data_IF_639661211847
#
_entry.id   IF_639661211847
#
_cell.length_a   1.000
_cell.length_b   1.000
_cell.length_c   1.000
_cell.angle_alpha   90.00
_cell.angle_beta   90.00
_cell.angle_gamma   90.00
#
_symmetry.space_group_name_H-M   'P 1'
#
loop_
_entity.id
_entity.type
_entity.pdbx_description
1 polymer ?
#
# COMPACT_ATOMS: atom_id res chain seq x y z
N UNK A 1 17.38 -8.75 -20.99
CA UNK A 1 18.08 -8.24 -20.59
C UNK A 1 17.83 -7.69 -18.73
N UNK A 2 16.87 -7.86 -18.87
CA UNK A 2 15.88 -7.43 -17.44
C UNK A 2 16.17 -8.05 -16.16
N UNK A 3 15.65 -9.65 -16.33
CA UNK A 3 16.16 -10.53 -15.12
C UNK A 3 17.42 -10.86 -14.27
N UNK A 4 18.17 -10.29 -15.49
CA UNK A 4 19.80 -10.56 -14.30
C UNK A 4 19.92 -9.39 -13.33
N UNK A 5 19.32 -8.32 -13.79
CA UNK A 5 19.33 -6.99 -13.29
C UNK A 5 18.64 -6.92 -11.53
N UNK A 6 17.51 -7.49 -12.01
CA UNK A 6 16.24 -7.73 -10.95
C UNK A 6 16.78 -8.78 -9.56
N UNK A 7 17.71 -10.05 -9.99
CA UNK A 7 18.01 -10.52 -8.66
C UNK A 7 19.33 -10.38 -8.43
N UNK A 8 19.67 -9.20 -8.87
CA UNK A 8 20.72 -8.58 -8.18
C UNK A 8 20.02 -7.34 -7.33
N UNK A 9 19.21 -6.50 -7.28
CA UNK A 9 18.87 -5.88 -6.87
C UNK A 9 17.90 -6.44 -5.30
N UNK A 10 17.10 -7.79 -5.55
CA UNK A 10 16.57 -8.51 -4.55
C UNK A 10 18.07 -8.51 -3.63
N UNK A 11 18.92 -9.25 -3.73
CA UNK A 11 19.90 -9.80 -3.31
C UNK A 11 20.55 -8.86 -2.62
N UNK A 12 20.55 -7.45 -3.25
CA UNK A 12 20.68 -5.85 -1.97
C UNK A 12 20.03 -5.93 -0.84
N UNK A 13 18.32 -6.03 -1.81
CA UNK A 13 17.43 -5.74 -0.54
C UNK A 13 17.40 -6.51 0.70
N UNK A 14 17.90 -8.24 0.17
CA UNK A 14 18.23 -9.07 1.31
C UNK A 14 19.01 -8.88 2.23
N UNK A 15 20.06 -8.19 1.92
CA UNK A 15 21.45 -8.25 2.80
C UNK A 15 20.94 -6.74 3.35
N UNK A 16 20.37 -5.83 3.19
CA UNK A 16 19.87 -4.54 3.94
C UNK A 16 18.87 -5.04 4.91
N UNK A 17 17.87 -5.20 5.03
CA UNK A 17 16.62 -5.19 5.59
C UNK A 17 16.74 -6.86 6.19
N UNK A 18 16.96 -7.70 5.93
CA UNK A 18 17.02 -8.93 6.31
C UNK A 18 15.77 -9.78 6.11
N UNK A 19 16.09 -10.79 5.99
CA UNK A 19 14.99 -12.13 5.14
C UNK A 19 13.23 -11.94 6.18
N UNK A 20 13.38 -11.81 8.09
CA UNK A 20 12.57 -11.73 8.42
C UNK A 20 11.51 -10.38 8.36
N UNK A 21 12.39 -9.59 8.14
CA UNK A 21 11.64 -8.10 7.77
C UNK A 21 10.87 -8.10 6.43
N UNK A 22 11.62 -8.49 5.19
CA UNK A 22 10.93 -8.40 4.10
C UNK A 22 9.53 -9.81 4.29
N UNK A 23 10.01 -11.09 4.38
CA UNK A 23 9.02 -11.54 4.90
C UNK A 23 7.84 -11.10 6.25
N UNK A 24 8.01 -10.10 6.82
CA UNK A 24 7.33 -9.49 7.49
C UNK A 24 6.30 -8.57 6.46
N UNK A 25 6.84 -7.56 6.04
CA UNK A 25 6.07 -6.70 4.90
C UNK A 25 5.33 -7.46 4.10
N UNK A 26 5.91 -8.59 3.21
CA UNK A 26 5.35 -9.42 2.56
C UNK A 26 3.79 -9.96 2.78
N UNK A 27 3.87 -10.76 4.18
CA UNK A 27 3.03 -11.38 4.67
C UNK A 27 1.80 -10.21 5.44
N UNK A 28 2.25 -9.45 5.77
CA UNK A 28 1.81 -8.07 6.11
C UNK A 28 0.45 -7.66 4.73
N UNK A 29 1.77 -7.42 3.70
CA UNK A 29 0.95 -6.78 2.68
C UNK A 29 -0.40 -7.73 1.78
N UNK A 30 -0.13 -9.14 1.67
CA UNK A 30 -0.92 -10.13 1.33
C UNK A 30 -2.14 -10.43 2.47
N UNK A 31 -2.20 -10.17 3.02
CA UNK A 31 -3.44 -10.26 4.36
C UNK A 31 -3.88 -8.91 4.40
N UNK A 32 -3.53 -8.11 4.25
CA UNK A 32 -4.24 -6.97 4.06
C UNK A 32 -4.80 -6.56 2.54
N UNK A 33 -4.41 -7.41 1.73
CA UNK A 33 -4.73 -7.41 0.66
C UNK A 33 -6.20 -8.44 0.05
N UNK A 34 -5.92 -9.57 0.75
CA UNK A 34 -6.96 -11.04 0.99
C UNK A 34 -8.15 -10.35 1.91
N UNK A 35 -7.93 -9.52 3.04
CA UNK A 35 -9.39 -9.26 3.78
C UNK A 35 -9.74 -8.39 2.79
N UNK A 36 -9.37 -7.39 2.36
CA UNK A 36 -10.23 -6.48 1.32
C UNK A 36 -10.62 -6.90 0.12
N UNK A 37 -10.22 -8.10 -0.27
CA UNK A 37 -11.08 -8.55 -1.28
C UNK A 37 -12.26 -9.23 -0.74
N UNK A 38 -12.07 -10.64 0.38
CA UNK A 38 -12.71 -11.04 1.03
C UNK A 38 -14.10 -9.82 2.01
N UNK A 39 -13.92 -8.85 2.33
CA UNK A 39 -14.50 -8.02 2.77
C UNK A 39 -15.49 -7.02 2.12
N UNK A 40 -15.09 -7.16 0.45
CA UNK A 40 -15.69 -6.60 -0.51
C UNK A 40 -16.70 -7.68 -0.93
N UNK A 41 -16.57 -8.60 -0.89
CA UNK A 41 -17.02 -9.95 -2.32
C UNK A 41 -16.61 -9.78 -3.32
N UNK A 42 -15.08 -9.25 -3.59
CA UNK A 42 -14.78 -9.12 -5.10
C UNK A 42 -14.15 -10.16 -5.32
N UNK A 43 -14.03 -11.49 -4.77
CA UNK A 43 -13.40 -12.56 -5.41
C UNK A 43 -13.47 -13.44 -6.99
N UNK A 44 -14.82 -12.75 -7.35
CA UNK A 44 -15.79 -13.12 -8.63
C UNK A 44 -15.16 -12.35 -9.47
N UNK A 45 -14.35 -11.00 -9.24
CA UNK A 45 -14.53 -9.80 -10.22
C UNK A 45 -12.61 -9.50 -10.24
N UNK A 46 -12.27 -9.68 -8.90
CA UNK A 46 -10.84 -9.26 -9.27
C UNK A 46 -9.67 -10.40 -8.97
N UNK A 47 -8.19 -10.22 -8.95
CA UNK A 47 -7.39 -11.14 -8.47
C UNK A 47 -6.23 -10.66 -7.84
N UNK A 48 -5.49 -10.88 -7.09
CA UNK A 48 -3.98 -10.41 -6.71
C UNK A 48 -3.04 -10.89 -7.43
N UNK A 49 -2.48 -10.49 -8.25
CA UNK A 49 -0.95 -10.98 -8.59
C UNK A 49 0.09 -11.10 -8.15
N UNK A 50 0.48 -11.85 -7.59
CA UNK A 50 1.93 -11.96 -7.09
C UNK A 50 2.98 -11.34 -7.53
N UNK A 51 3.25 -11.11 -8.80
CA UNK A 51 4.25 -11.20 -9.36
C UNK A 51 4.31 -9.73 -9.64
N UNK A 52 3.11 -8.82 -10.24
CA UNK A 52 3.16 -7.21 -9.77
C UNK A 52 3.08 -7.14 -7.96
N UNK A 53 2.66 -7.90 -7.24
CA UNK A 53 2.98 -7.44 -5.61
C UNK A 53 4.31 -7.48 -5.43
N UNK A 54 5.15 -8.76 -5.86
CA UNK A 54 6.55 -8.67 -5.59
C UNK A 54 7.30 -7.68 -6.42
N UNK A 55 6.85 -7.13 -7.35
CA UNK A 55 7.43 -5.86 -7.99
C UNK A 55 7.27 -4.45 -6.99
N UNK A 56 6.15 -4.51 -6.88
CA UNK A 56 5.44 -3.19 -5.86
C UNK A 56 6.49 -3.52 -4.40
N UNK A 57 6.66 -4.22 -4.14
CA UNK A 57 7.30 -4.53 -2.48
C UNK A 57 8.88 -4.27 -2.90
N UNK A 58 9.47 -4.66 -3.65
CA UNK A 58 10.70 -4.25 -4.44
C UNK A 58 10.68 -3.07 -4.68
N UNK A 59 10.15 -2.14 -5.06
CA UNK A 59 10.14 -0.52 -5.46
C UNK A 59 10.02 0.12 -3.67
N UNK A 60 8.60 -0.32 -2.96
CA UNK A 60 8.76 0.17 -1.69
C UNK A 60 9.73 0.23 -1.28
N UNK A 61 10.55 -1.21 -0.95
CA UNK A 61 11.83 -1.46 -0.09
C UNK A 61 13.30 -0.74 -1.15
N UNK A 62 13.25 -0.58 -2.10
CA UNK A 62 14.23 0.09 -2.70
C UNK A 62 14.25 2.01 -2.07
N UNK A 63 12.53 2.13 -2.59
CA UNK A 63 13.16 3.56 -1.61
C UNK A 63 13.14 3.81 -0.34
N UNK A 64 12.67 3.11 0.27
CA UNK A 64 12.86 2.82 2.01
C UNK A 64 14.63 2.85 2.04
N UNK A 65 15.44 1.84 1.33
CA UNK A 65 16.65 1.75 1.39
C UNK A 65 16.89 3.03 1.52
N UNK A 66 16.94 3.76 0.52
CA UNK A 66 17.74 5.08 0.10
C UNK A 66 17.10 6.28 1.22
N UNK A 67 16.39 6.22 1.63
CA UNK A 67 15.92 7.43 2.77
C UNK A 67 16.80 6.86 3.95
N UNK A 68 17.03 5.78 4.25
CA UNK A 68 17.71 5.25 5.38
C UNK A 68 19.10 5.59 5.45
N UNK A 69 19.52 5.18 3.56
CA UNK A 69 21.15 6.02 3.42
C UNK A 69 21.75 7.38 3.65
N UNK A 70 20.00 8.00 3.65
CA UNK A 70 20.14 9.83 3.74
C UNK A 70 19.86 10.27 5.06
N UNK A 71 19.35 9.93 5.65
CA UNK A 71 18.78 10.51 6.94
C UNK A 71 18.88 9.49 8.28
N UNK A 72 19.41 8.71 8.36
CA UNK A 72 19.86 7.66 9.65
C UNK A 72 19.02 6.94 10.75
N UNK A 73 17.83 6.78 10.46
CA UNK A 73 16.34 6.42 11.18
C UNK A 73 16.43 4.98 10.91
N UNK A 74 16.47 4.65 12.25
CA UNK A 74 16.85 3.65 12.56
C UNK A 74 15.87 2.46 12.48
N UNK A 75 14.06 2.71 12.61
CA UNK A 75 13.18 2.76 12.06
C UNK A 75 11.74 3.68 11.33
N UNK A 76 11.29 2.87 10.50
CA UNK A 76 10.52 3.48 9.91
C UNK A 76 8.91 3.65 10.73
N UNK A 77 8.36 4.89 10.85
CA UNK A 77 7.26 4.81 11.15
C UNK A 77 6.29 4.49 10.30
N UNK A 78 5.17 3.55 11.03
CA UNK A 78 4.29 2.77 10.28
C UNK A 78 3.14 3.76 8.76
N UNK A 79 3.25 5.20 9.50
CA UNK A 79 2.50 5.88 8.34
C UNK A 79 3.81 5.90 7.40
N UNK A 80 5.03 6.14 7.39
CA UNK A 80 5.89 6.08 6.26
C UNK A 80 6.14 5.02 5.43
N UNK A 81 5.98 3.67 5.68
CA UNK A 81 5.38 2.15 5.12
C UNK A 81 4.43 2.60 4.27
N UNK A 82 3.29 2.96 5.02
CA UNK A 82 2.39 3.07 4.16
C UNK A 82 2.33 3.89 3.20
N UNK A 83 2.47 4.91 2.79
CA UNK A 83 2.49 6.05 2.21
C UNK A 83 3.23 5.63 1.29
N UNK A 84 4.30 5.02 1.33
CA UNK A 84 5.29 4.61 0.20
C UNK A 84 4.56 2.97 -0.68
N UNK A 85 3.99 2.07 0.36
CA UNK A 85 3.35 1.20 -0.03
C UNK A 85 2.52 1.83 -1.02
N UNK A 86 1.09 2.37 -0.94
CA UNK A 86 0.17 2.71 -1.26
C UNK A 86 0.55 3.97 -2.65
N UNK A 87 1.56 4.05 -3.07
CA UNK A 87 2.01 5.10 -3.83
C UNK A 87 2.43 4.27 -4.74
N UNK A 88 3.37 3.08 -4.51
CA UNK A 88 3.78 1.91 -5.44
C UNK A 88 2.83 1.20 -6.06
N UNK A 89 1.44 1.00 -4.57
CA UNK A 89 0.77 -0.06 -5.29
C UNK A 89 -0.56 0.77 -6.44
N UNK A 90 -0.15 1.75 -6.25
CA UNK A 90 -1.48 2.76 -7.61
C UNK A 90 -0.26 2.48 -9.01
N UNK A 91 1.01 2.73 -9.12
CA UNK A 91 1.67 2.37 -10.17
C UNK A 91 1.48 0.82 -10.21
N UNK A 92 1.79 -0.13 -9.89
CA UNK A 92 2.11 -1.71 -9.99
C UNK A 92 0.95 -1.83 -10.40
N UNK A 93 -0.78 -1.90 -9.72
CA UNK A 93 -1.93 -1.77 -9.47
C UNK A 93 -1.96 -3.72 -9.43
N UNK A 94 -1.63 -4.25 -8.13
CA UNK A 94 -1.39 -5.50 -8.04
C UNK A 94 -2.88 -6.27 -8.24
N UNK A 95 -3.77 -5.65 -7.72
CA UNK A 95 -4.81 -6.21 -8.39
C UNK A 95 -5.04 -5.88 -9.48
N UNK A 96 -5.84 -7.43 -10.00
CA UNK A 96 -5.75 -7.41 -11.44
C UNK A 96 -7.13 -7.78 -11.67
N UNK A 97 -8.04 -7.29 -12.48
CA UNK A 97 -9.47 -7.12 -13.18
C UNK A 97 -9.55 -8.88 -13.67
N UNK A 98 -10.94 -9.44 -13.30
CA UNK A 98 -11.25 -10.76 -14.01
C UNK A 98 -12.02 -10.02 -15.43
N UNK A 99 -12.17 -10.66 -16.60
CA UNK A 99 -13.01 -10.57 -17.74
C UNK A 99 -14.28 -10.40 -16.93
N UNK A 100 -15.36 -9.70 -17.97
CA UNK A 100 -16.26 -9.63 -17.50
C UNK A 100 -16.51 -8.71 -16.02
N UNK A 101 -15.94 -8.00 -15.36
CA UNK A 101 -16.22 -7.45 -14.09
C UNK A 101 -16.97 -6.17 -14.20
N UNK A 102 -17.12 -5.70 -15.39
CA UNK A 102 -17.91 -4.36 -15.58
C UNK A 102 -17.18 -2.73 -14.89
N UNK A 103 -17.70 -2.17 -14.40
CA UNK A 103 -17.68 -0.53 -13.65
C UNK A 103 -16.95 -1.47 -11.95
N UNK A 104 -17.72 -2.54 -11.45
CA UNK A 104 -17.88 -2.64 -9.81
C UNK A 104 -15.95 -2.68 -9.50
N UNK A 105 -15.07 -3.19 -10.09
CA UNK A 105 -14.00 -3.31 -10.14
C UNK A 105 -12.95 -2.03 -10.62
N UNK A 106 -13.68 -1.00 -10.82
CA UNK A 106 -12.78 -0.16 -11.93
C UNK A 106 -11.32 0.39 -11.31
N UNK A 107 -11.99 1.36 -9.96
CA UNK A 107 -11.00 1.37 -8.83
C UNK A 107 -10.52 0.91 -7.64
N UNK A 108 -10.47 -0.49 -7.80
CA UNK A 108 -10.15 -1.74 -6.96
C UNK A 108 -8.96 -1.22 -6.07
N UNK A 109 -7.58 -0.72 -7.08
CA UNK A 109 -6.20 -0.25 -6.23
C UNK A 109 -6.46 0.91 -5.12
N UNK A 110 -7.36 1.86 -6.00
CA UNK A 110 -7.39 3.18 -5.20
C UNK A 110 -8.53 2.87 -3.86
N UNK A 111 -9.64 1.89 -4.04
CA UNK A 111 -10.36 1.47 -2.59
C UNK A 111 -9.40 0.80 -2.03
N UNK A 112 -8.54 -0.14 -2.28
CA UNK A 112 -7.82 -0.90 -1.51
C UNK A 112 -6.84 -0.21 -0.92
N UNK A 113 -5.94 0.66 -1.57
CA UNK A 113 -4.76 1.85 -1.30
C UNK A 113 -6.04 3.07 -0.16
N UNK A 114 -6.77 3.45 -0.56
CA UNK A 114 -7.37 4.41 0.67
C UNK A 114 -7.78 3.45 2.06
N UNK A 115 -8.35 1.93 1.95
CA UNK A 115 -8.76 1.30 2.96
C UNK A 115 -7.26 1.22 3.80
N UNK A 116 -6.15 0.80 3.13
CA UNK A 116 -4.94 0.54 3.65
C UNK A 116 -4.08 1.99 4.37
N UNK A 117 -4.14 3.02 4.13
CA UNK A 117 -3.82 4.20 4.51
C UNK A 117 -4.44 4.35 5.51
N UNK A 118 -5.60 4.45 5.89
CA UNK A 118 -6.49 4.47 7.00
C UNK A 118 -6.10 3.86 7.77
N UNK A 119 -5.98 2.67 7.42
CA UNK A 119 -5.19 1.36 8.73
C UNK A 119 -4.03 1.55 9.33
N UNK A 120 -3.61 2.81 8.91
CA UNK A 120 -1.75 3.27 9.52
C UNK A 120 -2.67 3.49 10.52
N UNK A 121 -3.53 4.65 10.44
CA UNK A 121 -4.09 5.69 11.68
C UNK A 121 -5.02 4.80 12.79
N UNK A 122 -5.72 3.76 12.52
CA UNK A 122 -6.01 2.88 13.69
C UNK A 122 -5.19 2.19 14.70
N UNK A 123 -3.84 1.58 13.94
CA UNK A 123 -3.39 1.03 14.76
C UNK A 123 -3.55 -0.72 15.02
N UNK A 124 -4.78 -0.85 13.99
CA UNK A 124 -5.51 -2.04 14.13
C UNK A 124 -6.03 -2.29 12.64
N UNK A 125 -5.80 -3.27 11.89
CA UNK A 125 -6.22 -3.65 10.46
C UNK A 125 -7.44 -4.69 10.68
N UNK A 126 -7.25 -5.09 11.40
CA UNK A 126 -9.33 -5.92 12.09
C UNK A 126 -10.50 -5.33 11.64
N UNK A 127 -10.56 -3.96 11.84
CA UNK A 127 -11.86 -3.27 11.44
C UNK A 127 -11.90 -1.89 11.33
N UNK A 128 -11.48 -1.63 9.95
CA UNK A 128 -11.51 -0.89 8.99
C UNK A 128 -12.94 -0.11 8.57
N UNK A 129 -13.52 -0.92 9.39
CA UNK A 129 -15.19 -0.39 9.91
C UNK A 129 -15.65 0.34 10.72
N UNK A 130 -14.76 0.51 12.30
CA UNK A 130 -14.64 0.90 13.69
C UNK A 130 -14.08 2.68 13.26
N UNK A 131 -13.34 3.03 12.01
CA UNK A 131 -13.03 4.40 12.14
C UNK A 131 -14.43 5.51 12.21
N UNK A 132 -14.24 6.01 13.18
CA UNK A 132 -15.65 7.00 12.92
C UNK A 132 -16.24 7.70 11.67
N UNK A 133 -17.49 6.80 11.33
CA UNK A 133 -18.23 7.05 9.66
C UNK A 133 -18.57 8.78 9.59
N UNK A 134 -18.57 9.07 10.68
CA UNK A 134 -19.64 10.74 10.91
C UNK A 134 -18.76 11.99 10.77
N UNK A 135 -17.37 11.15 11.35
CA UNK A 135 -16.26 12.39 11.39
C UNK A 135 -15.31 12.63 9.73
N UNK A 136 -15.31 11.60 9.30
CA UNK A 136 -14.13 11.48 8.19
C UNK A 136 -14.93 11.39 6.41
N UNK A 137 -16.21 11.62 6.44
CA UNK A 137 -16.67 10.93 5.61
C UNK A 137 -16.11 12.46 4.17
N UNK A 138 -15.90 13.41 4.64
CA UNK A 138 -15.19 14.39 3.71
C UNK A 138 -13.80 14.14 4.03
N UNK A 139 -12.94 13.19 4.14
CA UNK A 139 -11.74 13.35 4.25
C UNK A 139 -11.18 11.91 3.26
N UNK A 140 -12.15 10.87 3.44
CA UNK A 140 -12.28 9.60 2.73
C UNK A 140 -12.73 10.18 1.38
N UNK A 141 -13.64 11.02 1.26
CA UNK A 141 -14.03 11.72 -0.20
C UNK A 141 -12.84 12.31 -0.97
N UNK A 142 -12.33 13.34 -0.29
CA UNK A 142 -11.06 13.65 -1.20
C UNK A 142 -9.94 13.16 -1.25
N UNK A 143 -9.61 12.00 -0.49
CA UNK A 143 -8.69 11.43 -0.57
C UNK A 143 -9.25 10.08 -2.14
N UNK A 144 -10.44 9.52 -1.88
CA UNK A 144 -10.52 9.13 -3.03
C UNK A 144 -10.53 9.60 -4.48
N UNK A 145 -10.73 10.49 -4.18
CA UNK A 145 -10.81 11.69 -5.45
C UNK A 145 -8.86 12.10 -6.16
N UNK A 146 -8.66 12.25 -5.25
CA UNK A 146 -7.12 12.50 -5.17
C UNK A 146 -6.36 10.99 -5.53
N UNK A 147 -6.99 10.20 -4.99
CA UNK A 147 -5.75 8.51 -5.55
C UNK A 147 -6.61 8.28 -6.81
N UNK A 148 -7.81 8.41 -7.03
CA UNK A 148 -8.57 8.61 -8.68
C UNK A 148 -7.75 9.35 -9.82
N UNK A 149 -7.49 10.43 -9.43
CA UNK A 149 -7.39 11.61 -10.74
C UNK A 149 -5.86 12.58 -10.19
N UNK A 150 -5.67 12.19 -9.29
CA UNK A 150 -4.37 12.75 -9.32
C UNK A 150 -3.19 11.76 -9.45
N UNK A 151 -1.76 12.29 -8.96
CA UNK A 151 -0.60 11.25 -9.44
C UNK A 151 0.30 11.47 -7.55
N UNK A 152 -0.86 11.28 -6.41
CA UNK A 152 0.06 10.84 -5.09
C UNK A 152 1.82 10.76 -5.34
N UNK A 153 2.12 11.46 -4.31
CA UNK A 153 3.65 11.03 -4.05
C UNK A 153 3.71 10.58 -2.58
N UNK A 154 4.24 9.80 -2.03
CA UNK A 154 4.50 9.42 -0.88
C UNK A 154 5.00 10.34 0.34
N UNK A 155 5.40 11.45 -0.17
CA UNK A 155 5.34 12.43 0.85
C UNK A 155 4.12 13.02 1.33
N UNK A 156 3.53 13.26 0.13
CA UNK A 156 2.07 14.07 0.14
C UNK A 156 1.33 13.17 1.34
N UNK A 157 1.28 11.82 0.60
CA UNK A 157 -0.14 10.81 1.65
C UNK A 157 0.71 10.92 2.93
N UNK A 158 2.29 10.75 2.95
CA UNK A 158 2.63 11.03 4.91
C UNK A 158 2.05 11.72 5.50
N UNK A 159 2.38 13.20 4.44
CA UNK A 159 1.74 14.68 5.08
C UNK A 159 0.20 14.64 5.31
N UNK A 160 -0.48 13.59 4.34
CA UNK A 160 -1.97 13.61 5.05
C UNK A 160 -2.30 12.77 5.98
N UNK A 161 -1.66 11.66 6.39
CA UNK A 161 -1.88 10.82 7.40
C UNK A 161 -1.23 11.49 8.75
N UNK A 162 -0.02 12.26 8.67
CA UNK A 162 0.50 13.06 9.82
C UNK A 162 -0.67 14.08 10.33
N UNK A 163 -1.58 14.57 9.35
CA UNK A 163 -2.28 15.95 9.57
C UNK A 163 -3.56 14.82 10.25
N UNK A 164 -4.07 13.73 10.01
CA UNK A 164 -4.92 13.05 10.37
C UNK A 164 -4.72 12.42 11.58
N UNK A 165 -3.57 12.38 11.77
CA UNK A 165 -2.95 11.48 13.41
C UNK A 165 -3.16 12.91 14.45
N UNK A 166 -2.55 13.87 14.15
CA UNK A 166 -2.74 14.90 15.16
C UNK A 166 -3.76 15.56 15.27
N UNK A 167 -4.94 15.46 14.11
CA UNK A 167 -6.08 15.64 14.48
C UNK A 167 -7.32 14.62 15.43
N UNK A 168 -7.07 13.45 16.17
CA UNK A 168 -7.37 12.76 16.62
C UNK A 168 -7.13 13.60 17.94
#
# INVERSE_FOLDING_TARGET
>A
MTARNDRNIENILWQEFGEDYILGISFFLFNAAKRFEESRGLSDYIYLDENLLRQCLIDVLFDLQRLRHFHDIQQENLIKIHSYVAYWWLRRKPFQRMQNCGHIALFVNELFVEKFLLSALSNDLSDVSKYNQNKMSGASAYLQYHLKYRSPNPQTLELFLVGLDVAK
#
